data_IF_511257311917
#
_entry.id   IF_511257311917
#
_cell.length_a   1.000
_cell.length_b   1.000
_cell.length_c   1.000
_cell.angle_alpha   90.00
_cell.angle_beta   90.00
_cell.angle_gamma   90.00
#
_symmetry.space_group_name_H-M   'P 1'
#
loop_
_entity.id
_entity.type
_entity.pdbx_description
1 polymer ?
#
# COMPACT_ATOMS: atom_id res chain seq x y z
N UNK A 1 1.24 5.52 8.39
CA UNK A 1 -0.16 4.77 7.74
C UNK A 1 -1.17 3.97 9.36
N UNK A 2 -0.67 3.78 10.56
CA UNK A 2 -1.70 2.93 11.59
C UNK A 2 -2.70 4.64 11.63
N UNK A 3 -2.16 5.56 11.68
CA UNK A 3 -2.00 6.95 12.31
C UNK A 3 -3.35 7.61 11.25
N UNK A 4 -3.02 7.12 10.12
CA UNK A 4 -3.71 8.47 8.91
C UNK A 4 -4.75 7.65 8.62
N UNK A 5 -4.95 6.40 8.85
CA UNK A 5 -6.16 5.41 8.92
C UNK A 5 -6.90 5.76 9.54
N UNK A 6 -6.89 5.47 11.42
CA UNK A 6 -7.56 5.41 12.72
C UNK A 6 -7.80 7.67 12.63
N UNK A 7 -7.36 8.19 11.87
CA UNK A 7 -8.08 9.83 11.84
C UNK A 7 -9.45 9.69 10.46
N UNK A 8 -9.06 8.93 9.93
CA UNK A 8 -9.78 8.40 9.03
C UNK A 8 -11.41 7.51 9.37
N UNK A 9 -10.91 7.06 10.38
CA UNK A 9 -12.18 5.89 11.42
C UNK A 9 -11.83 4.82 10.57
N UNK A 10 -11.10 4.18 9.60
CA UNK A 10 -10.54 3.03 9.52
C UNK A 10 -9.09 2.03 10.22
N UNK A 11 -9.93 0.99 10.52
CA UNK A 11 -8.95 0.38 11.09
C UNK A 11 -7.92 -0.34 10.17
N UNK A 12 -6.64 -0.50 10.49
CA UNK A 12 -5.62 -1.58 9.85
C UNK A 12 -5.61 -2.89 9.81
N UNK A 13 -5.50 -4.04 9.03
CA UNK A 13 -5.48 -5.71 9.12
C UNK A 13 -4.05 -5.33 8.39
N UNK A 14 -3.08 -5.97 9.41
CA UNK A 14 -1.68 -6.38 8.57
C UNK A 14 -1.56 -7.86 8.39
N UNK A 15 -1.61 -8.59 6.99
CA UNK A 15 -1.06 -9.79 7.05
C UNK A 15 0.23 -9.74 6.56
N UNK A 16 0.19 -10.64 6.40
CA UNK A 16 1.03 -11.77 4.92
C UNK A 16 0.75 -11.70 4.18
N UNK A 17 0.90 -10.83 2.89
CA UNK A 17 0.51 -11.00 1.77
C UNK A 17 1.00 -12.36 0.84
N UNK A 18 0.68 -13.29 0.30
CA UNK A 18 1.13 -14.33 -0.14
C UNK A 18 1.29 -14.15 -1.45
N UNK A 19 0.46 -13.51 -2.37
CA UNK A 19 1.02 -13.11 -3.62
C UNK A 19 2.25 -12.48 -3.97
N UNK A 20 2.74 -12.15 -5.15
CA UNK A 20 3.91 -11.64 -5.64
C UNK A 20 3.45 -9.99 -5.73
N UNK A 21 3.94 -9.13 -5.35
CA UNK A 21 3.97 -7.72 -5.74
C UNK A 21 5.36 -7.02 -6.33
N UNK A 22 5.25 -5.82 -6.80
CA UNK A 22 6.56 -4.80 -6.72
C UNK A 22 7.41 -4.66 -5.66
N UNK A 23 6.47 -4.78 -4.33
CA UNK A 23 7.19 -4.77 -3.46
C UNK A 23 8.41 -5.47 -2.92
N UNK A 24 8.39 -6.66 -3.63
CA UNK A 24 9.89 -7.91 -3.55
C UNK A 24 10.58 -7.21 -3.79
N UNK A 25 10.79 -6.68 -5.44
CA UNK A 25 11.79 -6.17 -6.06
C UNK A 25 12.18 -4.68 -5.13
N UNK A 26 11.45 -3.54 -4.92
CA UNK A 26 11.45 -2.76 -4.02
C UNK A 26 12.80 -3.23 -3.23
N UNK A 27 12.06 -3.56 -2.81
CA UNK A 27 12.99 -4.46 -1.09
C UNK A 27 14.67 -5.24 -1.76
N UNK A 28 14.58 -5.74 -2.34
CA UNK A 28 15.66 -6.30 -3.54
C UNK A 28 16.52 -5.23 -3.91
N UNK A 29 16.23 -4.63 -4.23
CA UNK A 29 16.60 -2.99 -5.28
C UNK A 29 18.41 -3.02 -4.85
N UNK A 30 18.55 -3.04 -3.67
CA UNK A 30 20.16 -3.01 -3.56
C UNK A 30 20.74 -4.15 -3.77
N UNK A 31 19.87 -5.03 -4.66
CA UNK A 31 21.40 -6.29 -4.91
C UNK A 31 20.79 -6.52 -6.28
N UNK A 32 20.52 -5.34 -7.18
CA UNK A 32 20.12 -5.03 -8.65
C UNK A 32 21.57 -4.77 -9.27
N UNK A 33 22.05 -4.95 -9.88
CA UNK A 33 23.95 -5.35 -10.80
C UNK A 33 23.95 -3.88 -11.21
N UNK A 34 22.83 -2.72 -11.11
CA UNK A 34 23.04 -1.18 -11.07
C UNK A 34 22.89 -0.74 -9.62
N UNK A 35 22.30 -0.83 -8.33
CA UNK A 35 22.13 -0.19 -7.35
C UNK A 35 23.73 0.23 -7.27
N UNK A 36 23.24 1.37 -6.36
CA UNK A 36 24.61 1.82 -5.72
C UNK A 36 25.42 1.55 -5.01
N UNK A 37 26.65 1.88 -4.97
CA UNK A 37 27.73 1.01 -3.91
C UNK A 37 26.69 0.93 -2.40
N UNK A 38 27.34 0.13 -1.47
CA UNK A 38 26.25 0.68 -0.17
C UNK A 38 24.56 0.84 -0.25
N UNK A 39 24.28 0.74 -1.12
CA UNK A 39 22.83 0.78 -0.84
C UNK A 39 22.01 -0.49 0.08
N UNK A 40 20.67 0.35 0.60
CA UNK A 40 20.35 -1.23 1.94
C UNK A 40 18.96 -0.81 1.13
N UNK A 41 18.21 -1.91 1.49
CA UNK A 41 16.69 -2.21 1.33
C UNK A 41 16.44 -1.55 1.31
N UNK A 42 14.83 -1.21 0.33
CA UNK A 42 14.17 -0.12 0.35
C UNK A 42 12.81 -0.50 1.02
N UNK A 43 12.05 -0.50 2.61
CA UNK A 43 11.19 -0.67 3.51
C UNK A 43 9.76 -0.47 2.78
N UNK A 44 8.86 -1.15 2.07
CA UNK A 44 8.16 -1.33 1.50
C UNK A 44 6.93 -2.13 1.53
N UNK A 45 5.56 -1.36 1.98
CA UNK A 45 4.30 -1.81 2.39
C UNK A 45 3.20 -2.23 1.22
N UNK A 46 2.54 -2.86 1.18
CA UNK A 46 1.64 -3.20 0.48
C UNK A 46 0.28 -2.73 0.73
N UNK A 47 -0.46 -1.79 0.62
CA UNK A 47 -1.48 -1.13 1.28
C UNK A 47 -2.38 -0.62 0.06
N UNK A 48 -3.95 -1.22 0.30
CA UNK A 48 -5.20 -0.29 -0.72
C UNK A 48 -6.60 -0.23 0.51
N UNK A 49 -7.17 0.75 0.28
CA UNK A 49 -7.90 1.39 1.29
C UNK A 49 -9.22 1.26 0.93
N UNK A 50 -9.58 -0.47 0.54
CA UNK A 50 -10.65 -1.28 -0.07
C UNK A 50 -11.55 -2.21 0.69
N UNK A 51 -11.75 -1.03 2.07
CA UNK A 51 -12.74 -1.59 3.11
C UNK A 51 -13.94 -2.42 2.55
N UNK A 52 -14.98 -3.02 2.98
CA UNK A 52 -16.18 -3.77 2.30
C UNK A 52 -16.19 -4.18 1.49
N UNK A 53 -15.28 -4.36 0.58
CA UNK A 53 -15.47 -4.90 -0.65
C UNK A 53 -14.83 -6.73 -0.78
N UNK A 54 -15.16 -7.15 -1.53
CA UNK A 54 -14.96 -8.62 -1.68
C UNK A 54 -13.70 -8.76 -2.42
N UNK A 55 -13.09 -9.57 -2.10
CA UNK A 55 -12.03 -10.08 -2.79
C UNK A 55 -12.27 -10.59 -4.12
N UNK A 56 -11.78 -9.22 -5.04
CA UNK A 56 -12.47 -10.32 -6.76
C UNK A 56 -11.32 -9.84 -7.38
N UNK A 57 -9.92 -9.32 -6.92
CA UNK A 57 -8.82 -9.70 -8.21
C UNK A 57 -8.57 -10.28 -9.41
N UNK A 58 -8.45 -10.01 -10.44
CA UNK A 58 -8.72 -10.95 -11.46
C UNK A 58 -10.27 -11.89 -11.84
N UNK A 59 -11.52 -11.23 -11.07
CA UNK A 59 -12.55 -11.79 -11.47
C UNK A 59 -13.39 -11.01 -12.11
N UNK A 60 -13.98 -12.19 -12.88
CA UNK A 60 -15.28 -11.91 -14.28
C UNK A 60 -15.81 -10.58 -13.79
N UNK A 61 -16.22 -9.50 -12.19
CA UNK A 61 -16.91 -8.97 -11.55
C UNK A 61 -15.95 -8.13 -10.87
N UNK A 62 -15.13 -7.78 -11.37
CA UNK A 62 -13.73 -7.05 -9.98
C UNK A 62 -14.34 -5.41 -10.18
N UNK A 63 -15.00 -5.00 -8.99
CA UNK A 63 -15.66 -3.84 -8.72
C UNK A 63 -15.44 -3.16 -7.68
N UNK A 64 -15.30 -1.83 -7.25
CA UNK A 64 -15.02 -1.24 -6.34
C UNK A 64 -16.28 -0.06 -5.81
N UNK A 65 -16.43 0.24 -4.81
CA UNK A 65 -17.52 1.50 -4.70
C UNK A 65 -17.05 2.44 -4.58
N UNK A 66 -17.76 3.52 -5.23
CA UNK A 66 -17.03 5.31 -5.55
C UNK A 66 -16.81 5.62 -3.81
N UNK A 67 -17.39 5.60 -2.56
CA UNK A 67 -16.99 5.76 -1.47
C UNK A 67 -16.21 5.72 -1.28
N UNK A 68 -15.99 4.25 -1.27
CA UNK A 68 -14.33 3.51 -1.17
C UNK A 68 -13.01 4.00 -2.02
N UNK A 69 -13.49 4.44 -3.15
CA UNK A 69 -12.53 4.65 -3.91
C UNK A 69 -11.80 6.27 -3.30
N UNK A 70 -13.12 7.19 -3.61
CA UNK A 70 -12.94 8.54 -2.77
C UNK A 70 -12.25 8.70 -1.27
N UNK A 71 -12.69 7.73 -0.71
CA UNK A 71 -12.11 7.61 0.91
C UNK A 71 -11.03 7.06 0.65
N UNK A 72 -10.12 6.16 -0.55
CA UNK A 72 -9.26 6.14 -0.48
C UNK A 72 -8.18 7.16 -1.14
N UNK A 73 -8.66 7.98 -1.87
CA UNK A 73 -8.27 9.48 -2.53
C UNK A 73 -7.93 10.28 -1.21
N UNK A 74 -8.40 9.94 -0.20
CA UNK A 74 -8.38 11.05 0.91
C UNK A 74 -7.51 10.74 1.77
N UNK A 75 -7.39 9.10 1.77
CA UNK A 75 -6.73 8.34 2.51
C UNK A 75 -5.11 8.51 2.26
N UNK A 76 -4.86 8.50 1.06
CA UNK A 76 -3.28 8.47 0.19
C UNK A 76 -2.88 9.98 0.39
N UNK A 77 -4.05 11.15 0.38
CA UNK A 77 -3.13 12.64 0.35
C UNK A 77 -3.06 12.59 2.31
N UNK A 78 -3.20 12.33 2.70
CA UNK A 78 -3.08 12.22 4.36
C UNK A 78 -1.76 11.39 4.62
N UNK A 79 -1.75 10.04 3.80
CA UNK A 79 -0.55 9.13 4.07
C UNK A 79 0.78 9.91 3.72
N UNK A 80 0.94 10.56 2.20
CA UNK A 80 1.37 11.18 1.32
C UNK A 80 2.37 12.16 2.10
N UNK A 81 1.18 12.78 2.76
CA UNK A 81 1.79 14.01 3.48
C UNK A 81 2.64 13.72 4.71
N UNK A 82 2.01 13.07 5.48
CA UNK A 82 2.65 12.78 6.60
C UNK A 82 4.24 11.77 6.17
N UNK A 83 4.24 11.32 5.11
CA UNK A 83 5.23 10.19 4.41
C UNK A 83 6.35 11.60 4.21
N UNK A 84 5.91 12.28 3.67
CA UNK A 84 6.63 13.69 3.23
C UNK A 84 7.50 14.44 4.61
N UNK A 85 6.77 14.13 5.42
CA UNK A 85 7.36 15.39 6.88
C UNK A 85 8.75 14.04 7.56
N UNK A 86 8.90 12.64 7.07
CA UNK A 86 9.73 12.14 7.30
C UNK A 86 11.10 12.37 6.81
#
# INVERSE_FOLDING_TARGET
LYEVCKRAGVSVSQRIFPGATDARFVRQYHLMPNARPNSKPIEAIGFSPMRHTPVLLHDHDERLSVDQFLLGCYVYTDLVYELGQM
#
